data_IF_655058160716
#
_entry.id   IF_655058160716
#
_cell.length_a   1.000
_cell.length_b   1.000
_cell.length_c   1.000
_cell.angle_alpha   90.00
_cell.angle_beta   90.00
_cell.angle_gamma   90.00
#
_symmetry.space_group_name_H-M   'P 1'
#
loop_
_entity.id
_entity.type
_entity.pdbx_description
1 polymer ?
#
# COMPACT_ATOMS: atom_id res chain seq x y z
N UNK A 1 -12.44 0.57 18.96
CA UNK A 1 -11.99 -0.08 20.54
C UNK A 1 -11.90 1.02 21.62
N UNK A 2 -11.40 2.03 21.62
CA UNK A 2 -11.68 3.09 22.63
C UNK A 2 -13.02 3.19 23.50
N UNK A 3 -13.83 3.67 22.87
CA UNK A 3 -15.11 3.75 23.46
C UNK A 3 -15.51 2.34 23.98
N UNK A 4 -15.10 1.26 23.52
CA UNK A 4 -16.02 -0.27 24.19
C UNK A 4 -15.03 -0.48 25.74
N UNK A 5 -13.58 0.49 25.87
CA UNK A 5 -13.01 0.40 27.21
C UNK A 5 -12.77 1.13 27.58
N UNK A 6 -14.51 2.21 27.77
CA UNK A 6 -14.60 3.70 28.35
C UNK A 6 -13.16 4.59 28.39
N UNK A 7 -12.04 3.63 27.48
CA UNK A 7 -11.45 5.24 27.12
C UNK A 7 -10.76 5.99 25.88
N UNK A 8 -12.16 6.44 25.71
CA UNK A 8 -13.15 7.24 24.80
C UNK A 8 -11.68 8.45 24.15
N UNK A 9 -11.27 9.19 25.25
CA UNK A 9 -10.08 10.66 25.16
C UNK A 9 -8.70 9.99 25.20
N UNK A 10 -8.64 8.86 25.29
CA UNK A 10 -7.22 8.62 25.14
C UNK A 10 -6.96 8.11 23.83
N UNK A 11 -8.80 7.35 22.97
CA UNK A 11 -8.16 7.01 22.24
C UNK A 11 -8.08 7.89 21.04
N UNK A 12 -8.88 9.13 21.22
CA UNK A 12 -8.81 10.25 20.25
C UNK A 12 -7.56 10.73 20.23
N UNK A 13 -6.90 11.29 21.32
CA UNK A 13 -5.32 12.25 21.56
C UNK A 13 -4.37 10.49 20.70
N UNK A 14 -4.67 9.43 20.93
CA UNK A 14 -3.66 8.47 20.28
C UNK A 14 -4.22 9.04 18.47
N UNK A 15 -4.94 8.81 18.23
CA UNK A 15 -5.34 8.87 16.55
C UNK A 15 -5.05 10.38 16.41
N UNK A 16 -5.09 11.50 17.25
CA UNK A 16 -4.58 12.86 16.84
C UNK A 16 -2.62 12.99 16.63
N UNK A 17 -2.48 11.98 17.66
CA UNK A 17 -0.42 12.25 17.73
C UNK A 17 -0.28 11.45 15.93
N UNK A 18 -1.34 10.36 16.24
CA UNK A 18 -0.60 9.45 14.87
C UNK A 18 -0.96 9.93 13.75
N UNK A 19 -1.57 10.90 13.47
CA UNK A 19 -2.36 11.21 12.04
C UNK A 19 -1.25 12.58 12.12
N UNK A 20 -0.63 13.69 13.00
CA UNK A 20 0.26 14.34 13.55
C UNK A 20 1.80 13.87 12.68
N UNK A 21 2.18 12.71 13.71
CA UNK A 21 3.42 11.77 13.16
C UNK A 21 3.01 11.84 11.57
N UNK A 22 2.24 11.45 10.92
CA UNK A 22 2.25 10.94 9.60
C UNK A 22 2.49 12.30 8.56
N UNK A 23 1.55 13.40 8.86
CA UNK A 23 1.62 14.72 8.33
C UNK A 23 2.85 15.06 8.23
N UNK A 24 3.43 15.14 9.62
CA UNK A 24 5.25 15.98 9.62
C UNK A 24 5.63 15.08 8.95
N UNK A 25 5.71 14.36 8.92
CA UNK A 25 6.63 12.79 7.80
C UNK A 25 6.67 13.23 6.43
N UNK A 26 5.26 13.36 6.00
CA UNK A 26 4.91 13.91 4.53
C UNK A 26 5.21 15.19 3.99
N UNK A 27 5.01 16.02 5.16
CA UNK A 27 5.29 17.36 4.49
C UNK A 27 7.11 17.11 4.43
N UNK A 28 7.90 16.57 5.10
CA UNK A 28 8.70 16.38 4.43
C UNK A 28 9.47 16.27 2.68
N UNK A 29 8.55 15.66 2.59
CA UNK A 29 8.55 14.48 0.78
C UNK A 29 7.56 15.44 0.18
N UNK A 30 7.27 16.63 -0.45
CA UNK A 30 6.13 17.06 -1.04
C UNK A 30 6.22 16.71 -2.36
N UNK A 31 7.10 16.14 -2.59
CA UNK A 31 7.49 15.66 -4.36
C UNK A 31 6.21 14.65 -4.21
N UNK A 32 5.70 13.53 -2.99
CA UNK A 32 5.21 12.35 -3.21
C UNK A 32 3.48 12.87 -3.28
N UNK A 33 3.35 14.18 -2.84
CA UNK A 33 1.81 14.28 -3.35
C UNK A 33 1.44 14.42 -4.63
N UNK A 34 -0.10 13.40 -4.95
CA UNK A 34 -0.62 13.22 -5.75
C UNK A 34 0.12 11.90 -6.49
N UNK A 35 1.23 11.31 -6.20
CA UNK A 35 1.73 10.43 -6.37
C UNK A 35 1.05 9.30 -6.64
N UNK A 36 0.56 8.62 -7.60
CA UNK A 36 -0.36 7.67 -7.56
C UNK A 36 0.13 6.33 -7.15
N UNK A 37 -0.63 4.94 -6.80
CA UNK A 37 0.12 4.10 -5.77
C UNK A 37 -1.02 2.97 -5.97
N UNK A 38 -0.14 1.83 -6.42
CA UNK A 38 -0.46 0.34 -6.37
C UNK A 38 -0.07 -0.17 -4.81
N UNK A 39 -1.12 -0.46 -4.30
CA UNK A 39 -0.68 -1.26 -2.64
C UNK A 39 -1.41 -2.72 -3.59
N UNK A 40 0.00 -3.47 -3.06
CA UNK A 40 -0.52 -4.87 -3.02
C UNK A 40 0.25 -5.75 -2.31
N UNK A 41 0.07 -7.03 -1.96
CA UNK A 41 0.67 -7.87 -1.43
C UNK A 41 1.21 -9.21 -2.54
N UNK A 42 2.82 -9.40 -2.77
CA UNK A 42 3.39 -9.89 -4.12
C UNK A 42 2.60 -11.49 -3.57
N UNK A 43 2.61 -11.89 -2.09
CA UNK A 43 2.45 -13.18 -1.36
C UNK A 43 1.05 -13.23 -0.84
N UNK A 44 0.11 -12.73 -1.68
CA UNK A 44 -1.23 -12.38 -1.33
C UNK A 44 -2.08 -13.53 -2.20
N UNK A 45 -1.69 -13.93 -3.49
CA UNK A 45 -1.84 -15.11 -3.84
C UNK A 45 -1.54 -16.16 -4.10
N UNK A 46 -2.30 -16.88 -4.09
CA UNK A 46 -1.69 -18.17 -3.95
C UNK A 46 -1.15 -18.53 -5.44
N UNK A 47 -1.75 -17.93 -6.75
CA UNK A 47 -1.58 -18.11 -7.73
C UNK A 47 -0.97 -17.03 -8.44
N UNK A 48 0.27 -17.53 -8.72
CA UNK A 48 1.08 -16.13 -9.50
C UNK A 48 0.82 -16.06 -10.64
N UNK A 49 -0.23 -16.27 -10.99
CA UNK A 49 -1.03 -16.07 -12.67
C UNK A 49 -1.58 -14.54 -12.11
N UNK A 50 -1.64 -14.19 -10.97
CA UNK A 50 -2.73 -13.45 -10.72
C UNK A 50 -2.02 -12.11 -10.13
N UNK A 51 -2.00 -10.67 -10.22
CA UNK A 51 -1.70 -9.05 -9.15
C UNK A 51 -3.20 -9.08 -8.35
N UNK A 52 -2.61 -9.24 -7.10
CA UNK A 52 -3.63 -9.03 -6.21
C UNK A 52 -3.50 -7.44 -5.64
N UNK A 53 -4.41 -6.64 -5.73
CA UNK A 53 -4.29 -5.45 -4.92
C UNK A 53 -5.11 -4.57 -3.76
N UNK A 54 -4.80 -4.12 -3.18
CA UNK A 54 -5.90 -3.33 -1.92
C UNK A 54 -6.71 -2.05 -3.09
N UNK A 55 -8.14 -2.06 -2.90
CA UNK A 55 -9.48 -1.29 -3.48
C UNK A 55 -9.33 0.26 -2.48
N UNK A 56 -10.02 0.60 -3.18
CA UNK A 56 -10.04 2.44 -2.40
C UNK A 56 -10.99 2.18 -1.28
N UNK A 57 -11.31 1.05 -1.22
CA UNK A 57 -12.34 1.21 -0.08
C UNK A 57 -11.98 0.34 1.20
N UNK A 58 -10.30 -0.30 0.71
CA UNK A 58 -9.57 -0.70 2.08
C UNK A 58 -8.81 0.14 2.41
N UNK A 59 -8.66 0.34 4.27
CA UNK A 59 -8.49 1.52 4.97
C UNK A 59 -7.23 1.78 4.85
N UNK A 60 -6.01 0.92 4.05
CA UNK A 60 -4.91 1.35 3.91
C UNK A 60 -4.52 2.25 2.80
N UNK A 61 -5.19 1.87 1.55
CA UNK A 61 -5.39 3.00 0.50
C UNK A 61 -6.61 4.48 0.86
N UNK A 62 -7.27 4.02 1.63
CA UNK A 62 -7.72 5.26 2.04
C UNK A 62 -6.80 6.12 3.34
N UNK A 63 -6.23 5.26 3.83
CA UNK A 63 -4.88 6.37 4.87
C UNK A 63 -3.64 6.57 3.28
N UNK A 64 -3.73 6.50 2.47
CA UNK A 64 -2.58 7.04 1.44
C UNK A 64 -3.08 8.21 0.36
N UNK A 65 -4.76 8.12 0.81
CA UNK A 65 -5.28 9.37 -0.20
C UNK A 65 -5.56 10.13 0.79
N UNK A 66 -6.43 10.08 1.71
CA UNK A 66 -5.68 11.40 3.31
C UNK A 66 -4.89 11.73 3.42
N UNK A 67 -3.78 10.95 2.67
CA UNK A 67 -2.06 11.70 2.93
C UNK A 67 -1.51 12.35 1.82
N UNK A 68 -2.61 12.67 0.37
CA UNK A 68 -2.22 13.13 -0.38
C UNK A 68 -1.69 12.22 -1.73
N UNK A 69 -1.70 10.90 -1.14
CA UNK A 69 -1.71 9.99 -2.72
C UNK A 69 -2.77 9.95 -3.51
N UNK A 70 -2.70 9.57 -4.78
CA UNK A 70 -4.04 8.69 -5.20
C UNK A 70 -3.76 7.36 -5.62
N UNK A 71 -4.58 6.54 -5.78
CA UNK A 71 -4.36 4.93 -6.58
C UNK A 71 -4.74 5.20 -8.01
N UNK A 72 -3.78 4.14 -8.21
CA UNK A 72 -3.56 3.92 -9.64
C UNK A 72 -5.33 3.90 -10.38
N UNK A 73 -5.41 4.87 -11.71
CA UNK A 73 -6.35 4.82 -12.30
C UNK A 73 -7.30 3.36 -12.48
N UNK A 74 -6.28 2.46 -12.91
CA UNK A 74 -7.21 0.71 -12.77
C UNK A 74 -7.81 0.43 -11.25
N UNK A 75 -6.95 0.51 -10.17
CA UNK A 75 -7.27 0.17 -9.03
C UNK A 75 -8.69 1.29 -8.51
N UNK A 76 -8.81 2.41 -8.96
CA UNK A 76 -9.76 3.40 -9.24
C UNK A 76 -10.96 2.65 -9.31
N UNK A 77 -11.26 2.65 -10.89
CA UNK A 77 -12.28 1.58 -11.66
C UNK A 77 -12.74 0.54 -10.93
N UNK A 78 -11.82 -0.01 -10.82
CA UNK A 78 -11.86 -1.48 -10.05
C UNK A 78 -13.26 -1.72 -8.93
N UNK A 79 -12.08 -0.94 -7.92
CA UNK A 79 -13.01 -0.54 -6.78
C UNK A 79 -14.10 0.29 -6.82
N UNK A 80 -14.52 1.08 -7.70
CA UNK A 80 -16.15 1.28 -8.09
C UNK A 80 -17.23 0.72 -8.45
N UNK A 81 -16.44 -0.68 -8.60
CA UNK A 81 -17.26 -1.90 -9.44
C UNK A 81 -17.43 -3.05 -8.24
N UNK A 82 -16.98 -2.81 -7.17
CA UNK A 82 -16.83 -3.95 -6.01
C UNK A 82 -16.71 -3.33 -4.47
N UNK A 83 -17.52 -3.71 -3.68
CA UNK A 83 -17.31 -3.31 -2.47
C UNK A 83 -16.39 -4.23 -1.26
N UNK A 84 -15.22 -4.87 -2.36
CA UNK A 84 -14.22 -6.17 -1.54
C UNK A 84 -12.95 -5.11 -1.44
N UNK A 85 -12.13 -4.96 -0.66
CA UNK A 85 -10.89 -4.32 0.43
C UNK A 85 -9.75 -5.11 -0.67
N UNK A 86 -9.90 -6.50 -1.56
CA UNK A 86 -8.60 -6.94 -1.99
C UNK A 86 -9.69 -7.88 -3.38
N UNK A 87 -8.92 -6.91 -4.54
CA UNK A 87 -9.18 -7.60 -6.11
C UNK A 87 -8.08 -8.44 -6.29
N UNK A 88 -8.31 -9.11 -7.37
CA UNK A 88 -7.12 -9.69 -8.52
C UNK A 88 -7.27 -9.41 -9.97
N UNK A 89 -6.34 -9.54 -10.95
CA UNK A 89 -6.33 -9.23 -12.19
C UNK A 89 -5.44 -10.14 -12.46
N UNK A 90 -5.08 -10.31 -13.91
CA UNK A 90 -4.65 -11.48 -14.59
C UNK A 90 -3.17 -10.76 -14.43
N UNK A 91 -1.87 -11.44 -14.23
CA UNK A 91 -0.65 -11.05 -14.54
C UNK A 91 -0.73 -10.82 -15.68
N UNK A 92 -1.26 -10.99 -16.39
CA UNK A 92 -0.26 -11.41 -18.21
C UNK A 92 -0.97 -9.62 -18.77
N UNK A 93 -1.92 -8.62 -17.84
CA UNK A 93 -2.28 -7.45 -17.90
C UNK A 93 -1.70 -6.49 -17.01
N UNK A 94 -0.11 -6.40 -16.81
CA UNK A 94 0.46 -5.83 -16.08
C UNK A 94 0.26 -4.20 -16.82
N UNK A 95 0.24 -3.99 -17.91
CA UNK A 95 0.06 -2.49 -18.43
C UNK A 95 -1.51 -1.56 -17.83
N UNK A 96 -2.10 -2.17 -17.07
CA UNK A 96 -3.51 -1.90 -16.56
C UNK A 96 -2.70 -0.63 -14.90
N UNK A 97 -1.50 -1.30 -14.49
CA UNK A 97 -1.05 -0.42 -13.75
C UNK A 97 0.33 0.36 -13.88
N UNK A 98 0.19 0.83 -15.52
CA UNK A 98 1.14 1.76 -15.91
C UNK A 98 1.25 3.07 -15.69
N UNK A 99 -0.16 3.17 -14.93
CA UNK A 99 0.40 5.14 -14.37
C UNK A 99 0.57 5.05 -13.03
N UNK A 100 1.06 3.33 -12.20
CA UNK A 100 1.32 3.58 -11.11
C UNK A 100 2.81 4.63 -11.01
N UNK A 101 2.77 5.43 -10.03
CA UNK A 101 3.98 6.02 -9.81
C UNK A 101 5.16 5.53 -8.37
N UNK A 102 4.49 4.72 -7.67
CA UNK A 102 4.96 3.99 -6.86
C UNK A 102 4.01 2.65 -6.56
N UNK A 103 5.18 1.65 -6.05
CA UNK A 103 4.59 0.31 -5.39
C UNK A 103 4.60 0.23 -4.07
N UNK A 104 3.30 -0.05 -3.22
CA UNK A 104 3.78 -0.03 -2.19
C UNK A 104 3.61 -1.87 -1.60
N UNK A 105 4.53 -2.49 -1.12
CA UNK A 105 3.96 -3.59 -0.63
C UNK A 105 4.63 -4.14 0.84
N UNK A 106 3.74 -5.70 1.10
CA UNK A 106 4.62 -5.81 2.24
C UNK A 106 6.10 -6.36 1.98
N UNK A 107 7.19 -6.33 2.62
CA UNK A 107 8.47 -6.80 2.80
C UNK A 107 8.57 -8.35 2.94
N UNK A 108 9.30 -9.31 3.00
CA UNK A 108 9.45 -10.56 3.40
C UNK A 108 10.23 -10.77 4.28
N UNK A 109 10.76 -9.88 5.48
CA UNK A 109 11.24 -9.82 6.72
C UNK A 109 12.64 -9.35 6.93
N UNK A 110 13.36 -9.14 5.57
CA UNK A 110 14.41 -8.50 5.78
C UNK A 110 14.50 -7.76 4.31
N UNK A 111 15.60 -6.49 4.58
CA UNK A 111 15.74 -5.66 3.54
C UNK A 111 16.73 -6.52 2.42
N UNK A 112 17.47 -7.52 2.51
CA UNK A 112 18.09 -8.24 1.70
C UNK A 112 16.87 -8.84 0.70
N UNK A 113 15.95 -9.82 1.66
CA UNK A 113 15.04 -10.46 1.07
C UNK A 113 14.29 -9.75 0.29
N UNK A 114 13.92 -8.20 0.52
CA UNK A 114 13.10 -7.48 -0.31
C UNK A 114 13.88 -6.78 -1.59
N UNK A 115 15.38 -6.86 -1.26
CA UNK A 115 15.90 -6.51 -2.81
C UNK A 115 16.14 -7.60 -4.00
N UNK A 116 16.43 -8.67 -3.23
CA UNK A 116 15.74 -10.25 -3.95
C UNK A 116 14.79 -10.12 -4.76
N UNK A 117 13.67 -10.19 -4.11
CA UNK A 117 12.20 -10.21 -4.47
C UNK A 117 11.93 -9.06 -5.75
N UNK A 118 12.68 -7.84 -5.39
CA UNK A 118 12.21 -6.75 -6.25
C UNK A 118 13.32 -6.99 -7.28
N UNK A 119 14.42 -7.49 -7.46
CA UNK A 119 15.38 -7.98 -8.55
C UNK A 119 14.59 -9.24 -9.44
N UNK A 120 13.77 -9.91 -8.49
CA UNK A 120 12.58 -11.22 -9.53
C UNK A 120 12.02 -10.39 -10.24
N UNK A 121 11.28 -9.61 -9.41
CA UNK A 121 9.97 -8.96 -10.01
C UNK A 121 10.50 -8.13 -11.76
N UNK A 122 11.75 -7.71 -11.60
CA UNK A 122 12.34 -6.99 -12.28
C UNK A 122 12.98 -7.74 -13.81
N UNK A 123 12.77 -9.08 -12.99
CA UNK A 123 13.40 -10.39 -14.17
C UNK A 123 12.63 -10.93 -14.69
N UNK A 124 11.22 -11.07 -14.01
CA UNK A 124 9.69 -11.46 -14.55
C UNK A 124 9.25 -10.86 -15.78
N UNK A 125 8.94 -11.33 -16.87
CA UNK A 125 8.71 -11.04 -18.22
C UNK A 125 7.55 -10.42 -17.91
N UNK A 126 6.51 -10.31 -17.38
CA UNK A 126 4.90 -9.60 -16.78
C UNK A 126 5.27 -8.73 -16.00
N UNK A 127 6.04 -8.79 -14.57
CA UNK A 127 5.56 -8.06 -13.83
C UNK A 127 6.92 -6.70 -14.07
N UNK A 128 8.03 -6.71 -14.62
CA UNK A 128 8.99 -5.89 -15.17
C UNK A 128 8.15 -4.98 -16.02
N UNK A 129 7.15 -4.86 -16.75
CA UNK A 129 6.13 -4.30 -17.81
C UNK A 129 5.20 -3.10 -16.93
N UNK A 130 5.46 -3.36 -15.69
CA UNK A 130 4.53 -2.34 -14.52
C UNK A 130 5.75 -1.22 -14.71
N UNK A 131 6.09 -0.06 -15.36
CA UNK A 131 7.16 1.42 -14.56
C UNK A 131 7.47 1.35 -13.68
N UNK A 132 6.80 1.01 -12.58
CA UNK A 132 7.62 1.27 -11.42
C UNK A 132 8.23 0.08 -10.42
N UNK A 133 7.71 -1.26 -11.04
CA UNK A 133 8.87 -2.02 -10.76
C UNK A 133 9.99 -2.10 -11.82
N UNK A 134 10.13 -2.10 -12.73
CA UNK A 134 10.81 -1.47 -13.69
C UNK A 134 11.76 -0.82 -13.36
N UNK A 135 11.50 0.47 -12.84
CA UNK A 135 12.26 1.42 -12.42
C UNK A 135 12.94 1.21 -10.67
N UNK A 136 12.31 0.30 -9.51
CA UNK A 136 13.37 0.33 -8.91
C UNK A 136 12.00 0.68 -7.66
N UNK A 137 10.41 1.37 -7.93
CA UNK A 137 10.01 2.44 -6.96
C UNK A 137 8.66 1.40 -6.82
N UNK A 138 10.15 0.82 -5.57
CA UNK A 138 8.62 0.10 -4.92
C UNK A 138 9.58 0.01 -3.52
N UNK A 139 8.24 0.50 -2.04
CA UNK A 139 8.51 0.57 -0.69
C UNK A 139 7.55 -0.83 0.07
N UNK A 140 8.67 -1.60 0.51
CA UNK A 140 8.41 -2.75 1.48
C UNK A 140 8.44 -2.04 2.47
N UNK A 141 7.11 -2.29 3.10
CA UNK A 141 6.90 -2.00 4.64
C UNK A 141 7.33 -3.16 5.38
N UNK A 142 8.45 -2.83 6.38
CA UNK A 142 8.50 -3.66 7.53
C UNK A 142 7.50 -4.54 8.13
N UNK A 143 7.45 -6.21 7.98
CA UNK A 143 6.89 -6.74 9.40
C UNK A 143 6.83 -6.27 10.55
N UNK A 144 5.92 -5.27 11.02
CA UNK A 144 6.25 -4.80 12.57
C UNK A 144 5.09 -3.58 12.46
N UNK A 145 5.52 -2.71 13.38
CA UNK A 145 4.40 -1.84 13.46
C UNK A 145 3.91 -1.09 12.63
N UNK A 146 4.91 -0.69 11.51
CA UNK A 146 4.50 -0.45 10.23
C UNK A 146 3.71 -0.96 9.60
N UNK A 147 3.81 -2.75 8.84
CA UNK A 147 3.31 -3.60 8.51
C UNK A 147 1.30 -3.66 9.05
N UNK A 148 1.46 -3.46 10.06
CA UNK A 148 0.04 -3.18 11.29
C UNK A 148 -0.64 -1.85 10.91
N UNK A 149 0.24 -0.51 10.66
CA UNK A 149 0.24 0.82 10.40
C UNK A 149 -1.01 1.17 9.25
N UNK A 150 -0.32 -0.28 8.05
CA UNK A 150 -1.00 -0.22 6.74
C UNK A 150 -2.91 -0.78 7.12
N UNK A 151 -3.19 -1.75 8.49
CA UNK A 151 -4.19 -1.63 8.62
C UNK A 151 -4.66 -0.91 9.99
N UNK A 152 -4.73 0.74 9.93
CA UNK A 152 -4.90 1.69 11.26
C UNK A 152 -5.84 0.98 11.98
N UNK A 153 -5.03 0.92 13.08
CA UNK A 153 -5.92 0.56 14.95
C UNK A 153 -4.65 1.42 15.58
N UNK A 154 -5.03 1.76 16.77
CA UNK A 154 -4.53 2.95 17.77
C UNK A 154 -3.41 2.17 18.18
N UNK A 155 -3.24 0.59 17.62
CA UNK A 155 -2.16 -0.18 18.59
C UNK A 155 -0.83 -0.71 17.57
N UNK A 156 -1.24 0.19 16.28
CA UNK A 156 -0.22 -0.12 14.70
C UNK A 156 0.74 1.10 14.80
N UNK A 157 0.56 2.46 15.23
CA UNK A 157 1.50 3.70 14.72
C UNK A 157 2.68 3.89 16.05
N UNK A 158 3.46 4.12 16.06
CA UNK A 158 4.66 3.97 17.75
C UNK A 158 4.93 5.57 17.86
#
# INVERSE_FOLDING_TARGET
>A
NATALGRKADGEKLVQDAEKKVADALDKHPDLKGKKVLFTSFSGTEDSSKVGFFSTKDPRMGFLAEHGFAASDYVKSESEKSDAFWLEVSAEKPEVFKDADLVVSYSSGSKEDDEKQLKSMQSDPLLSKIPAIADGRVAFLENGPLGAAANPSPLSIP
#
